data_IF_502272515020
#
_entry.id   IF_502272515020
#
_cell.length_a   1.000
_cell.length_b   1.000
_cell.length_c   1.000
_cell.angle_alpha   90.00
_cell.angle_beta   90.00
_cell.angle_gamma   90.00
#
_symmetry.space_group_name_H-M   'P 1'
#
loop_
_entity.id
_entity.type
_entity.pdbx_description
1 polymer ?
#
# COMPACT_ATOMS: atom_id res chain seq x y z
N UNK A 1 15.79 7.23 -8.44
CA UNK A 1 14.94 7.57 -7.05
C UNK A 1 13.92 7.97 -6.78
N UNK A 2 13.03 8.70 -7.54
CA UNK A 2 11.48 9.21 -7.44
C UNK A 2 10.98 8.22 -8.09
N UNK A 3 11.19 7.65 -9.22
CA UNK A 3 10.26 6.35 -10.09
C UNK A 3 10.68 5.34 -9.09
N UNK A 4 12.34 5.06 -8.70
CA UNK A 4 12.16 3.70 -7.95
C UNK A 4 11.33 3.53 -6.45
N UNK A 5 11.23 5.04 -5.62
CA UNK A 5 10.60 5.26 -4.36
C UNK A 5 8.87 4.45 -5.02
N UNK A 6 8.02 5.26 -5.97
CA UNK A 6 7.16 5.04 -6.58
C UNK A 6 6.90 3.08 -6.91
N UNK A 7 8.03 2.46 -7.67
CA UNK A 7 7.88 1.04 -7.76
C UNK A 7 8.03 0.65 -6.40
N UNK A 8 8.74 0.85 -5.32
CA UNK A 8 8.45 0.01 -4.38
C UNK A 8 7.58 0.49 -3.31
N UNK A 9 6.76 1.68 -3.93
CA UNK A 9 5.16 2.11 -3.02
C UNK A 9 4.53 0.82 -3.57
N UNK A 10 4.64 0.52 -5.02
CA UNK A 10 4.06 -0.42 -5.61
C UNK A 10 3.99 -1.77 -5.17
N UNK A 11 4.93 -1.82 -4.12
CA UNK A 11 5.19 -3.58 -4.45
C UNK A 11 4.68 -3.69 -2.83
N UNK A 12 5.20 -2.43 -1.78
CA UNK A 12 4.40 -2.42 -0.72
C UNK A 12 3.47 -2.78 -0.70
N UNK A 13 2.09 -1.72 -1.45
CA UNK A 13 0.54 -1.82 -1.76
C UNK A 13 0.42 -3.25 -1.53
N UNK A 14 0.69 -4.09 -2.95
CA UNK A 14 0.58 -5.47 -3.07
C UNK A 14 0.93 -6.65 -1.80
N UNK A 15 2.15 -6.19 -1.14
CA UNK A 15 2.05 -6.58 0.16
C UNK A 15 1.06 -6.64 1.20
N UNK A 16 0.56 -4.87 1.39
CA UNK A 16 -0.68 -4.54 2.37
C UNK A 16 -1.98 -5.52 2.10
N UNK A 17 -2.02 -5.49 0.13
CA UNK A 17 -3.54 -6.83 -0.03
C UNK A 17 -3.29 -7.93 0.35
N UNK A 18 -2.30 -8.38 0.13
CA UNK A 18 -1.59 -9.76 0.52
C UNK A 18 -2.16 -9.88 2.46
N UNK A 19 -1.39 -9.05 3.07
CA UNK A 19 -1.53 -8.91 4.63
C UNK A 19 -3.05 -8.76 4.98
N UNK A 20 -3.80 -7.61 4.35
CA UNK A 20 -5.33 -7.34 4.59
C UNK A 20 -6.00 -8.77 4.30
N UNK A 21 -5.22 -9.68 2.83
CA UNK A 21 -6.47 -10.71 3.62
C UNK A 21 -5.97 -12.01 4.27
N UNK A 22 -5.22 -11.96 4.84
CA UNK A 22 -4.51 -12.90 5.77
C UNK A 22 -5.30 -12.47 7.17
N UNK A 23 -4.81 -10.84 7.55
CA UNK A 23 -5.49 -11.17 8.72
C UNK A 23 -6.96 -11.25 8.89
N UNK A 24 -7.36 -10.86 7.88
CA UNK A 24 -9.39 -11.15 8.07
C UNK A 24 -9.57 -12.58 7.46
N UNK A 25 -8.63 -13.67 6.72
CA UNK A 25 -8.46 -14.99 6.98
C UNK A 25 -8.75 -15.25 8.55
N UNK A 26 -7.91 -14.95 9.23
CA UNK A 26 -7.48 -15.36 10.22
C UNK A 26 -8.36 -14.70 11.68
N UNK A 27 -9.46 -14.03 11.32
CA UNK A 27 -10.34 -12.96 11.80
C UNK A 27 -9.63 -12.25 12.91
N UNK A 28 -8.65 -11.21 12.99
CA UNK A 28 -8.07 -10.41 12.75
C UNK A 28 -8.29 -8.75 12.41
N UNK A 29 -9.30 -8.87 12.99
CA UNK A 29 -10.55 -7.31 12.28
C UNK A 29 -9.03 -6.21 12.44
N UNK A 30 -8.77 -6.02 13.75
CA UNK A 30 -7.77 -5.03 14.65
C UNK A 30 -6.46 -4.67 12.93
N UNK A 31 -5.45 -5.87 13.13
CA UNK A 31 -4.83 -5.88 11.97
C UNK A 31 -4.81 -5.38 10.12
N UNK A 32 -6.11 -6.26 9.99
CA UNK A 32 -7.30 -5.97 8.70
C UNK A 32 -7.26 -4.48 8.58
N UNK A 33 -7.71 -3.57 9.46
CA UNK A 33 -7.52 -2.24 9.34
C UNK A 33 -6.86 -1.52 9.67
N UNK A 34 -5.78 -1.88 10.15
CA UNK A 34 -4.60 -0.99 10.48
C UNK A 34 -3.57 -1.28 8.81
N UNK A 35 -3.36 -2.18 8.42
CA UNK A 35 -3.22 -2.74 6.82
C UNK A 35 -3.93 -2.00 5.95
N UNK A 36 -5.13 -1.72 5.99
CA UNK A 36 -5.91 -0.86 4.91
C UNK A 36 -5.93 0.48 5.35
N UNK A 37 -5.61 1.02 6.23
CA UNK A 37 -5.12 2.41 6.60
C UNK A 37 -3.78 2.67 5.96
N UNK A 38 -2.74 1.69 6.70
CA UNK A 38 -1.11 1.50 5.50
C UNK A 38 -1.13 2.10 4.28
N UNK A 39 -2.46 1.27 3.62
CA UNK A 39 -2.43 1.11 1.79
C UNK A 39 -3.04 2.09 1.61
N UNK A 40 -3.71 2.51 2.25
CA UNK A 40 -4.54 3.72 1.41
C UNK A 40 -3.99 5.06 1.60
N UNK A 41 -2.48 5.14 2.61
CA UNK A 41 -1.78 6.13 2.35
C UNK A 41 -0.74 5.82 2.14
N UNK A 42 -0.07 4.97 1.68
CA UNK A 42 1.23 4.39 0.39
C UNK A 42 0.38 4.48 -0.89
N UNK A 43 -0.76 4.43 -1.33
CA UNK A 43 -1.60 4.47 -2.58
C UNK A 43 -1.48 5.97 -2.86
N UNK A 44 -1.83 6.41 -2.02
CA UNK A 44 -1.95 7.96 -1.96
C UNK A 44 -1.01 8.80 -2.12
N UNK A 45 0.24 8.52 -1.68
CA UNK A 45 1.53 9.01 -1.70
C UNK A 45 2.22 8.18 -3.20
N UNK A 46 2.07 7.00 -3.33
CA UNK A 46 2.64 6.54 -4.50
C UNK A 46 1.66 7.33 -5.79
N UNK A 47 0.81 7.83 -5.89
CA UNK A 47 -0.09 8.40 -6.84
C UNK A 47 0.06 9.88 -6.79
N UNK A 48 0.78 10.54 -5.95
CA UNK A 48 1.21 11.70 -6.06
C UNK A 48 2.85 11.78 -6.42
N UNK A 49 3.87 11.21 -6.63
CA UNK A 49 4.83 10.65 -6.78
C UNK A 49 4.94 10.20 -9.03
N UNK A 50 3.98 9.56 -8.59
CA UNK A 50 3.58 8.94 -9.99
C UNK A 50 2.85 10.20 -10.96
N UNK A 51 1.81 11.17 -10.46
CA UNK A 51 1.84 13.19 -10.61
C UNK A 51 3.07 13.80 -11.35
N UNK A 52 4.16 14.11 -10.21
CA UNK A 52 5.49 14.44 -10.45
C UNK A 52 6.15 13.83 -11.20
N UNK A 53 5.85 13.00 -11.56
CA UNK A 53 6.81 11.67 -12.81
C UNK A 53 5.99 11.97 -14.53
N UNK A 54 4.78 12.56 -14.58
CA UNK A 54 3.86 12.45 -15.02
C UNK A 54 3.58 11.18 -15.93
N UNK A 55 3.27 10.32 -15.01
CA UNK A 55 2.63 8.62 -15.11
C UNK A 55 1.41 8.80 -14.33
#
# INVERSE_FOLDING_TARGET
MVEELSKDFTNISKQLEDGIRVAGDAGDDVSEYMFISMQTSVDKHNWMLLSYLGK
#
